data_IF_175771264358
#
_entry.id   IF_175771264358
#
_cell.length_a   1.000
_cell.length_b   1.000
_cell.length_c   1.000
_cell.angle_alpha   90.00
_cell.angle_beta   90.00
_cell.angle_gamma   90.00
#
_symmetry.space_group_name_H-M   'P 1'
#
loop_
_entity.id
_entity.type
_entity.pdbx_description
1 polymer ?
#
# COMPACT_ATOMS: atom_id res chain seq x y z
N UNK A 1 -10.15 -18.72 -3.36
CA UNK A 1 -10.07 -17.73 -2.11
C UNK A 1 -8.13 -17.34 -2.38
N UNK A 2 -8.45 -15.98 -2.33
CA UNK A 2 -6.84 -15.31 -2.86
C UNK A 2 -5.86 -15.73 -1.30
N UNK A 3 -4.77 -15.94 -1.84
CA UNK A 3 -3.51 -16.03 -0.86
C UNK A 3 -2.68 -14.45 -0.70
N UNK A 4 -2.72 -13.93 0.54
CA UNK A 4 -1.59 -12.64 0.69
C UNK A 4 -0.69 -13.30 1.87
N UNK A 5 0.86 -12.24 1.14
CA UNK A 5 1.41 -12.87 2.33
C UNK A 5 1.97 -11.50 2.62
N UNK A 6 2.55 -10.81 3.49
CA UNK A 6 2.85 -9.96 4.02
C UNK A 6 4.37 -9.89 4.70
N UNK A 7 5.25 -9.25 3.92
CA UNK A 7 6.65 -9.57 4.25
C UNK A 7 7.46 -8.20 4.24
N UNK A 8 8.74 -7.90 5.78
CA UNK A 8 9.42 -7.15 6.12
C UNK A 8 10.27 -6.74 4.91
N UNK A 9 10.32 -5.96 3.49
CA UNK A 9 11.35 -5.85 2.68
C UNK A 9 12.76 -6.23 2.68
N UNK A 10 12.86 -5.34 4.42
CA UNK A 10 14.13 -4.72 4.30
C UNK A 10 14.01 -4.92 6.36
N UNK A 11 15.60 -5.44 6.51
CA UNK A 11 15.84 -5.15 8.44
C UNK A 11 16.36 -3.66 8.46
N UNK A 12 16.35 -3.05 7.47
CA UNK A 12 16.63 -1.51 7.46
C UNK A 12 17.70 -1.41 8.81
N UNK A 13 19.16 -2.32 8.67
CA UNK A 13 20.18 -2.20 8.81
C UNK A 13 21.37 -2.25 8.11
N UNK A 14 21.10 -1.59 6.78
CA UNK A 14 22.21 -1.39 5.49
C UNK A 14 22.98 0.22 5.87
N UNK A 15 22.18 1.24 6.62
CA UNK A 15 22.92 2.24 7.13
C UNK A 15 23.57 2.06 8.86
N UNK A 16 23.00 1.37 9.44
CA UNK A 16 23.17 1.45 10.98
C UNK A 16 23.94 0.33 11.27
N UNK A 17 24.28 -0.76 10.41
CA UNK A 17 25.26 -1.62 10.58
C UNK A 17 25.53 -2.71 9.46
N UNK A 18 25.94 -1.45 8.48
CA UNK A 18 26.30 -2.17 6.62
C UNK A 18 27.38 -3.53 6.95
N UNK A 19 28.39 -3.83 7.72
CA UNK A 19 28.97 -4.91 7.78
C UNK A 19 27.92 -6.38 8.60
N UNK A 20 26.66 -6.00 8.55
CA UNK A 20 26.05 -7.25 9.41
C UNK A 20 25.25 -7.65 8.53
N UNK A 21 25.02 -9.22 8.14
CA UNK A 21 24.43 -9.63 6.64
C UNK A 21 23.00 -9.53 7.64
N UNK A 22 21.79 -8.97 6.48
CA UNK A 22 20.27 -8.51 7.03
C UNK A 22 19.86 -8.60 5.97
N UNK A 23 18.55 -9.09 6.18
CA UNK A 23 17.34 -8.82 4.68
C UNK A 23 17.46 -7.92 4.32
N UNK A 24 17.60 -8.05 2.67
CA UNK A 24 17.58 -6.75 2.18
C UNK A 24 16.36 -6.41 0.88
N UNK A 25 15.61 -5.36 0.52
CA UNK A 25 15.24 -5.32 -0.91
C UNK A 25 15.60 -6.20 -2.02
N UNK A 26 16.67 -6.65 -2.04
CA UNK A 26 16.74 -7.54 -3.36
C UNK A 26 16.50 -9.17 -3.14
N UNK A 27 16.58 -9.19 -1.95
CA UNK A 27 16.40 -10.56 -0.91
C UNK A 27 14.57 -10.51 -1.51
N UNK A 28 14.35 -10.05 -0.85
CA UNK A 28 12.52 -9.67 -1.12
C UNK A 28 12.10 -9.93 -2.91
N UNK A 29 12.72 -9.43 -3.51
CA UNK A 29 12.52 -9.17 -5.05
C UNK A 29 12.69 -10.65 -5.27
N UNK A 30 13.96 -11.44 -5.06
CA UNK A 30 14.05 -13.02 -5.12
C UNK A 30 12.76 -13.73 -5.14
N UNK A 31 12.75 -13.09 -3.64
CA UNK A 31 11.57 -14.18 -2.99
C UNK A 31 10.10 -14.36 -3.74
N UNK A 32 9.74 -12.74 -3.93
CA UNK A 32 8.71 -12.66 -4.41
C UNK A 32 8.42 -13.31 -5.94
N UNK A 33 9.61 -13.57 -6.52
CA UNK A 33 9.32 -14.75 -7.86
C UNK A 33 9.25 -15.81 -7.70
N UNK A 34 9.52 -16.33 -6.43
CA UNK A 34 9.30 -17.98 -5.79
C UNK A 34 7.81 -17.57 -5.08
N UNK A 35 7.77 -16.89 -4.55
CA UNK A 35 6.29 -16.88 -3.95
C UNK A 35 4.74 -16.86 -5.13
N UNK A 36 5.61 -16.25 -6.54
CA UNK A 36 4.12 -16.16 -7.39
C UNK A 36 4.40 -17.66 -8.13
N UNK A 37 5.50 -18.10 -8.08
CA UNK A 37 5.52 -20.07 -8.54
C UNK A 37 4.63 -21.10 -7.47
N UNK A 38 4.85 -20.34 -6.59
CA UNK A 38 3.63 -21.37 -5.36
C UNK A 38 2.29 -20.56 -5.08
N UNK A 39 2.00 -19.81 -6.25
CA UNK A 39 0.04 -19.23 -6.25
C UNK A 39 -0.36 -18.53 -4.76
N UNK A 40 0.90 -17.49 -4.60
CA UNK A 40 0.46 -16.34 -3.91
C UNK A 40 0.03 -15.13 -5.13
N UNK A 41 -1.24 -14.85 -4.24
CA UNK A 41 -1.56 -13.51 -5.48
C UNK A 41 -1.37 -12.11 -5.52
N UNK A 42 -1.02 -11.98 -3.49
CA UNK A 42 -0.57 -10.42 -3.61
C UNK A 42 0.50 -10.60 -2.34
N UNK A 43 1.63 -9.99 -2.61
CA UNK A 43 2.75 -9.68 -1.90
C UNK A 43 2.62 -7.92 -1.08
N UNK A 44 1.78 -8.06 0.30
CA UNK A 44 1.82 -6.87 0.95
C UNK A 44 3.55 -6.22 1.60
N UNK A 45 3.92 -5.58 1.23
CA UNK A 45 5.51 -5.36 1.43
C UNK A 45 5.35 -4.05 2.61
N UNK A 46 6.37 -4.30 3.57
CA UNK A 46 6.43 -3.31 4.80
C UNK A 46 8.08 -3.63 5.03
N UNK A 47 8.65 -3.24 6.09
CA UNK A 47 9.91 -3.08 6.68
C UNK A 47 9.66 -3.14 7.84
N UNK A 48 11.27 -3.76 7.90
CA UNK A 48 11.78 -3.71 9.72
C UNK A 48 11.49 -4.65 10.62
N UNK A 49 11.41 -4.30 12.19
CA UNK A 49 10.77 -4.95 13.13
C UNK A 49 11.59 -6.21 13.38
N UNK A 50 12.47 -6.51 13.20
CA UNK A 50 13.48 -7.45 13.46
C UNK A 50 14.67 -7.03 14.68
N UNK A 51 15.06 -5.95 14.42
CA UNK A 51 16.36 -5.03 15.03
C UNK A 51 16.02 -4.02 15.50
N UNK A 52 16.39 -3.53 17.16
CA UNK A 52 16.47 -2.32 17.31
C UNK A 52 17.61 -1.31 16.65
N UNK A 53 18.35 -1.55 16.14
CA UNK A 53 19.44 -0.84 15.27
C UNK A 53 19.00 -0.47 14.52
N UNK A 54 17.79 -0.68 13.60
CA UNK A 54 16.52 -0.47 12.31
C UNK A 54 16.94 1.17 12.25
N UNK A 55 16.82 1.93 10.75
CA UNK A 55 17.28 3.23 10.62
C UNK A 55 16.11 3.34 9.68
N UNK A 56 14.73 3.59 10.24
CA UNK A 56 13.49 4.26 9.92
C UNK A 56 13.86 5.81 9.50
N UNK A 57 13.35 5.52 8.04
CA UNK A 57 13.32 7.27 7.49
C UNK A 57 12.06 7.15 7.44
N UNK A 58 10.85 7.80 7.77
CA UNK A 58 9.40 8.60 7.59
C UNK A 58 9.51 9.75 7.65
N UNK A 59 9.85 10.72 6.37
CA UNK A 59 9.05 11.74 6.22
C UNK A 59 7.94 12.43 5.95
N UNK A 60 7.17 13.62 6.28
CA UNK A 60 5.81 13.47 6.65
C UNK A 60 5.45 13.56 5.19
N UNK A 61 3.83 12.77 4.88
CA UNK A 61 3.57 13.36 3.65
C UNK A 61 3.71 12.56 2.48
N UNK A 62 5.02 11.33 2.51
CA UNK A 62 5.26 10.15 2.17
C UNK A 62 4.56 9.01 2.19
N UNK A 63 4.67 8.33 1.17
CA UNK A 63 4.49 6.58 1.45
C UNK A 63 5.98 5.84 1.49
N UNK A 64 6.17 5.93 2.85
CA UNK A 64 7.75 6.00 2.91
C UNK A 64 8.20 4.66 2.57
N UNK A 65 7.16 3.66 2.65
CA UNK A 65 8.10 1.99 1.84
C UNK A 65 7.86 1.82 0.79
N UNK A 66 7.04 2.32 -0.12
CA UNK A 66 6.26 2.34 -1.20
C UNK A 66 7.78 2.02 -2.65
N UNK A 67 8.55 2.65 -2.02
CA UNK A 67 10.07 2.10 -2.79
C UNK A 67 10.33 0.90 -2.77
N UNK A 68 10.21 -0.10 -2.20
CA UNK A 68 9.78 -1.55 -1.61
C UNK A 68 9.38 -2.10 -2.44
N UNK A 69 7.90 -1.62 -2.52
CA UNK A 69 6.61 -2.81 -3.08
C UNK A 69 7.22 -2.31 -4.78
N UNK A 70 7.59 -1.02 -4.78
CA UNK A 70 7.99 -0.75 -6.27
C UNK A 70 9.16 -1.68 -7.25
N UNK A 71 10.20 -1.62 -5.96
CA UNK A 71 11.41 -2.90 -6.57
C UNK A 71 10.51 -4.48 -7.14
N UNK A 72 9.62 -4.61 -5.87
CA UNK A 72 9.31 -6.09 -6.41
C UNK A 72 7.76 -5.93 -7.62
N UNK A 73 7.26 -4.49 -7.46
CA UNK A 73 6.17 -4.56 -8.79
C UNK A 73 6.83 -4.25 -10.12
N UNK A 74 8.45 -4.37 -10.47
CA UNK A 74 9.25 -3.45 -11.49
C UNK A 74 9.45 -4.80 -11.70
N UNK A 75 9.69 -5.96 -11.18
CA UNK A 75 10.54 -7.07 -11.25
C UNK A 75 9.51 -8.28 -11.82
N UNK A 76 8.09 -8.47 -11.04
CA UNK A 76 7.62 -9.08 -10.80
C UNK A 76 5.72 -8.99 -11.20
N UNK A 77 5.73 -7.79 -11.05
CA UNK A 77 4.21 -6.88 -11.35
C UNK A 77 3.50 -7.85 -12.35
N UNK A 78 3.69 -8.57 -13.26
CA UNK A 78 2.96 -9.52 -14.26
C UNK A 78 2.60 -10.44 -13.75
N UNK A 79 3.18 -11.39 -12.60
CA UNK A 79 3.08 -12.89 -11.88
C UNK A 79 2.23 -12.85 -10.59
N UNK A 80 2.55 -11.47 -10.00
CA UNK A 80 1.96 -11.16 -8.54
C UNK A 80 1.55 -9.81 -8.60
N UNK A 81 0.19 -9.68 -7.56
CA UNK A 81 -0.08 -8.61 -6.99
C UNK A 81 0.61 -7.70 -6.23
N UNK A 82 0.83 -6.65 -6.32
CA UNK A 82 2.15 -5.81 -5.18
C UNK A 82 0.99 -4.95 -4.39
N UNK A 83 1.15 -4.61 -2.68
CA UNK A 83 0.88 -3.82 -1.93
C UNK A 83 1.92 -2.75 -1.51
N UNK A 84 1.66 -1.43 -1.79
CA UNK A 84 2.04 -0.77 -0.50
C UNK A 84 1.83 -0.53 0.43
N UNK A 85 2.44 -0.50 1.57
CA UNK A 85 1.87 0.13 3.10
C UNK A 85 3.01 1.11 3.94
N UNK A 86 2.50 2.03 4.44
CA UNK A 86 3.27 2.86 5.80
C UNK A 86 2.97 4.03 5.27
N UNK A 87 2.74 5.14 6.31
CA UNK A 87 2.20 6.28 6.34
C UNK A 87 1.65 6.81 4.44
N UNK A 88 0.39 6.45 4.36
CA UNK A 88 -0.27 6.48 3.11
C UNK A 88 -1.61 6.60 3.99
N UNK A 89 -2.11 8.33 4.04
CA UNK A 89 -2.28 8.87 5.43
C UNK A 89 -3.63 9.86 4.43
N UNK A 90 -3.59 9.88 3.24
CA UNK A 90 -4.87 11.06 2.23
C UNK A 90 -4.68 10.07 0.75
N UNK A 91 -5.57 10.52 0.49
CA UNK A 91 -6.44 9.92 -0.92
C UNK A 91 -5.40 10.59 -1.84
N UNK A 92 -4.16 11.78 -2.01
CA UNK A 92 -4.04 11.74 -3.00
C UNK A 92 -2.65 11.40 -2.43
N UNK A 93 -1.64 10.91 -1.67
CA UNK A 93 -0.58 9.98 -1.55
C UNK A 93 -0.63 8.73 -1.52
N UNK A 94 -2.19 7.96 -1.16
CA UNK A 94 -2.86 6.69 -1.95
C UNK A 94 -2.69 6.61 -3.91
N UNK A 95 -3.20 7.71 -4.38
CA UNK A 95 -2.95 7.60 -6.09
C UNK A 95 -1.83 8.03 -6.36
N UNK A 96 -1.18 8.75 -6.17
CA UNK A 96 0.72 8.88 -5.78
C UNK A 96 1.12 7.81 -5.98
N UNK A 97 1.37 6.50 -5.01
CA UNK A 97 1.91 5.80 -5.40
C UNK A 97 0.96 4.80 -6.36
N UNK A 98 -0.44 4.77 -7.12
CA UNK A 98 -0.58 3.55 -7.66
C UNK A 98 -0.60 4.64 -9.13
N UNK A 99 -0.32 5.66 -9.47
CA UNK A 99 0.28 6.50 -10.44
C UNK A 99 1.50 6.15 -11.17
N UNK A 100 2.37 6.25 -10.20
CA UNK A 100 3.77 5.32 -10.57
C UNK A 100 4.04 4.45 -10.65
N UNK A 101 3.27 3.67 -10.51
CA UNK A 101 3.24 2.26 -10.64
C UNK A 101 3.77 0.98 -9.53
N UNK A 102 3.83 1.60 -8.57
CA UNK A 102 4.61 1.21 -7.27
C UNK A 102 4.03 0.41 -6.56
N UNK A 103 2.97 -0.02 -6.95
CA UNK A 103 1.64 -0.99 -6.39
C UNK A 103 0.69 -0.84 -6.89
N UNK A 104 -0.20 -2.46 -7.11
CA UNK A 104 -1.59 -2.59 -7.51
C UNK A 104 -2.37 -2.32 -6.13
N UNK A 105 -2.03 -2.47 -4.89
CA UNK A 105 -3.18 -2.10 -4.02
C UNK A 105 -2.20 -1.09 -2.91
N UNK A 106 -3.35 -0.38 -2.52
CA UNK A 106 -2.56 1.28 -1.16
C UNK A 106 -3.23 0.42 0.28
N UNK A 107 -2.26 -0.22 1.09
CA UNK A 107 -3.21 -0.63 2.62
C UNK A 107 -2.80 0.69 3.27
N UNK A 108 -3.75 1.09 4.18
CA UNK A 108 -4.26 1.89 5.09
C UNK A 108 -4.34 1.63 6.48
N UNK A 109 -3.54 1.73 6.96
CA UNK A 109 -3.71 1.31 8.97
C UNK A 109 -4.37 2.44 9.90
N UNK A 110 -3.66 3.72 10.30
CA UNK A 110 -3.75 4.11 11.28
C UNK A 110 -4.75 5.31 10.87
N UNK A 111 -4.59 5.88 9.26
CA UNK A 111 -5.62 6.72 9.10
C UNK A 111 -6.84 6.16 9.31
N UNK A 112 -7.15 4.91 8.84
CA UNK A 112 -7.90 4.26 8.90
C UNK A 112 -8.83 3.95 10.47
N UNK A 113 -8.02 3.57 10.90
CA UNK A 113 -8.25 3.52 12.67
C UNK A 113 -8.81 4.61 13.32
N UNK A 114 -8.20 6.09 12.38
CA UNK A 114 -8.43 7.23 13.46
C UNK A 114 -9.72 7.71 12.72
N UNK A 115 -10.50 7.31 11.33
CA UNK A 115 -11.42 7.87 10.91
C UNK A 115 -12.07 6.77 10.11
N UNK A 116 -13.00 5.72 10.41
CA UNK A 116 -13.93 5.18 9.52
C UNK A 116 -13.95 5.40 8.35
N UNK A 117 -14.46 6.83 8.10
CA UNK A 117 -14.91 7.33 6.62
C UNK A 117 -14.43 7.49 5.97
N UNK A 118 -12.22 7.00 6.26
CA UNK A 118 -11.53 7.67 5.55
C UNK A 118 -11.72 6.99 3.97
N UNK A 119 -11.85 5.98 3.59
CA UNK A 119 -12.62 5.78 2.16
C UNK A 119 -13.26 7.09 1.59
N UNK A 120 -14.09 7.99 2.69
CA UNK A 120 -14.90 9.00 2.10
C UNK A 120 -13.93 9.95 1.73
N UNK A 121 -13.27 10.13 2.66
CA UNK A 121 -12.33 11.25 2.52
C UNK A 121 -11.67 11.56 1.55
N UNK A 122 -10.82 9.94 1.17
CA UNK A 122 -10.32 10.29 0.18
C UNK A 122 -10.45 10.26 -1.04
N UNK A 123 -12.18 9.63 -1.69
CA UNK A 123 -12.81 10.29 -2.68
C UNK A 123 -13.02 11.66 -2.69
N UNK A 124 -13.77 12.10 -1.64
CA UNK A 124 -13.58 13.51 -1.61
C UNK A 124 -12.55 14.59 -1.87
N UNK A 125 -11.05 14.15 -1.12
CA UNK A 125 -9.89 14.49 -1.84
C UNK A 125 -9.69 14.40 -3.37
N UNK A 126 -9.48 14.10 -3.53
CA UNK A 126 -9.64 13.08 -5.19
C UNK A 126 -10.45 13.10 -6.27
N UNK A 127 -11.88 13.98 -6.21
CA UNK A 127 -13.05 14.26 -6.73
C UNK A 127 -13.52 13.47 -7.65
N UNK A 128 -13.50 12.28 -6.55
CA UNK A 128 -14.39 10.59 -7.29
C UNK A 128 -15.10 10.39 -6.39
N UNK A 129 -16.61 9.76 -7.36
CA UNK A 129 -17.88 9.64 -6.90
C UNK A 129 -17.57 7.93 -6.82
N UNK A 130 -18.04 7.13 -5.14
CA UNK A 130 -17.75 6.64 -5.05
C UNK A 130 -19.56 5.55 -4.44
N UNK A 131 -19.57 4.40 -4.39
CA UNK A 131 -20.70 3.67 -4.28
C UNK A 131 -20.91 3.19 -2.90
N UNK A 132 -21.53 3.95 -2.22
CA UNK A 132 -22.12 3.74 -0.39
C UNK A 132 -23.33 2.79 -0.05
N UNK A 133 -23.50 2.46 0.62
CA UNK A 133 -24.22 2.06 1.12
C UNK A 133 -26.06 3.12 1.03
N UNK A 134 -26.78 2.34 0.40
CA UNK A 134 -28.13 3.25 0.64
C UNK A 134 -28.65 4.12 1.87
N UNK A 135 -28.24 3.87 2.95
CA UNK A 135 -28.72 4.32 4.36
C UNK A 135 -27.99 4.94 4.51
N UNK A 136 -26.66 5.24 4.04
CA UNK A 136 -25.42 6.63 4.00
C UNK A 136 -26.03 7.52 3.13
N UNK A 137 -26.45 7.13 1.54
CA UNK A 137 -25.91 8.08 0.28
C UNK A 137 -26.35 9.75 0.56
N UNK A 138 -27.10 9.69 1.32
CA UNK A 138 -27.95 11.06 1.99
C UNK A 138 -26.52 12.32 1.97
N UNK A 139 -26.16 11.61 3.21
CA UNK A 139 -24.96 12.35 4.13
C UNK A 139 -24.16 12.39 3.23
N UNK A 140 -23.84 11.71 2.09
CA UNK A 140 -22.57 11.68 1.29
C UNK A 140 -22.57 12.50 -0.08
N UNK A 141 -24.37 12.71 -0.98
CA UNK A 141 -24.32 12.84 -1.89
C UNK A 141 -25.75 14.06 -1.97
N UNK A 142 -25.83 14.64 -0.77
CA UNK A 142 -26.88 15.47 -0.40
C UNK A 142 -28.27 14.78 -0.81
N UNK A 143 -29.49 15.68 -0.23
CA UNK A 143 -30.71 15.17 -0.88
C UNK A 143 -31.22 15.01 -2.27
N UNK A 144 -31.55 14.44 -2.72
CA UNK A 144 -32.21 13.77 -4.51
C UNK A 144 -30.93 13.64 -5.17
N UNK A 145 -29.73 13.18 -4.73
CA UNK A 145 -28.64 12.50 -5.57
C UNK A 145 -29.36 11.03 -6.73
N UNK A 146 -29.35 11.49 -7.70
CA UNK A 146 -30.09 10.52 -8.74
C UNK A 146 -28.47 9.49 -9.38
N UNK A 147 -28.29 8.69 -9.35
CA UNK A 147 -26.56 8.49 -10.16
C UNK A 147 -27.22 8.78 -11.83
N UNK A 148 -26.26 9.35 -12.48
CA UNK A 148 -26.14 9.29 -13.88
C UNK A 148 -25.97 7.83 -14.45
N UNK A 149 -26.77 7.89 -15.25
CA UNK A 149 -27.10 6.02 -15.75
C UNK A 149 -25.36 6.24 -16.40
N UNK A 150 -24.62 5.49 -16.18
CA UNK A 150 -23.57 4.88 -16.49
C UNK A 150 -24.14 4.40 -18.24
N UNK A 151 -23.19 4.87 -19.34
CA UNK A 151 -23.61 3.93 -20.54
C UNK A 151 -22.71 3.44 -20.84
#
# INVERSE_FOLDING_TARGET
MPLFLRISASDLLEESQPNTPSWTSDDTVRLAGLLAEHGVDLLDVSSGGLSTAQDIKMPPGVAYQAHFSEAVKRAHGNKILVGAVGAISTGTIAQGVLDKGQADVAFVGRTFQKNPGTVWAFAEELGVDIRVTRQTEWAFKGPGYAPKKAH
#
